data_IF_967818982871
#
_entry.id   IF_967818982871
#
_cell.length_a   1.000
_cell.length_b   1.000
_cell.length_c   1.000
_cell.angle_alpha   90.00
_cell.angle_beta   90.00
_cell.angle_gamma   90.00
#
_symmetry.space_group_name_H-M   'P 1'
#
loop_
_entity.id
_entity.type
_entity.pdbx_description
1 polymer ?
#
# COMPACT_ATOMS: atom_id res chain seq x y z
N UNK A 1 -4.81 -13.47 -18.08
CA UNK A 1 -6.74 -12.98 -17.31
C UNK A 1 -6.55 -12.32 -16.31
N UNK A 2 -6.12 -12.64 -15.19
CA UNK A 2 -6.09 -11.36 -14.24
C UNK A 2 -6.11 -9.87 -14.44
N UNK A 3 -4.60 -10.02 -14.95
CA UNK A 3 -3.77 -8.09 -15.28
C UNK A 3 -4.81 -7.45 -15.77
N UNK A 4 -5.64 -8.60 -16.93
CA UNK A 4 -6.31 -7.69 -18.39
C UNK A 4 -7.50 -7.18 -17.38
N UNK A 5 -8.35 -7.90 -16.36
CA UNK A 5 -9.95 -8.08 -15.77
C UNK A 5 -9.06 -6.61 -14.61
N UNK A 6 -8.13 -6.72 -14.15
CA UNK A 6 -7.76 -5.83 -13.16
C UNK A 6 -7.60 -3.83 -13.95
N UNK A 7 -7.08 -4.08 -15.01
CA UNK A 7 -7.03 -2.99 -16.10
C UNK A 7 -8.88 -2.93 -15.95
N UNK A 8 -9.40 -3.42 -16.27
CA UNK A 8 -10.73 -2.88 -17.35
C UNK A 8 -11.74 -3.06 -15.88
N UNK A 9 -11.22 -3.51 -14.66
CA UNK A 9 -12.57 -2.72 -13.17
C UNK A 9 -11.96 -1.89 -12.39
N UNK A 10 -11.09 -1.23 -13.04
CA UNK A 10 -10.17 -0.17 -12.29
C UNK A 10 -10.27 -0.01 -11.15
N UNK A 11 -9.80 -1.20 -10.47
CA UNK A 11 -9.53 -1.75 -8.83
C UNK A 11 -10.66 -1.40 -8.02
N UNK A 12 -12.11 -1.35 -8.69
CA UNK A 12 -13.44 -2.11 -8.10
C UNK A 12 -12.87 -3.38 -7.58
N UNK A 13 -12.26 -4.62 -8.17
CA UNK A 13 -11.58 -5.64 -7.59
C UNK A 13 -10.71 -5.80 -6.36
N UNK A 14 -10.65 -4.90 -6.38
CA UNK A 14 -9.58 -4.40 -5.27
C UNK A 14 -10.13 -3.82 -4.22
N UNK A 15 -10.95 -2.29 -4.19
CA UNK A 15 -12.13 -1.66 -3.47
C UNK A 15 -13.07 -3.08 -2.85
N UNK A 16 -13.23 -4.10 -3.40
CA UNK A 16 -14.22 -4.96 -2.67
C UNK A 16 -13.20 -6.22 -1.96
N UNK A 17 -12.01 -6.87 -2.70
CA UNK A 17 -11.00 -7.09 -1.78
C UNK A 17 -10.34 -6.52 -0.58
N UNK A 18 -10.14 -5.20 -0.38
CA UNK A 18 -9.70 -4.44 0.82
C UNK A 18 -11.24 -4.14 1.96
N UNK A 19 -12.23 -4.38 1.29
CA UNK A 19 -13.71 -4.16 2.02
C UNK A 19 -13.40 -5.26 3.24
N UNK A 20 -13.42 -6.74 2.15
CA UNK A 20 -13.09 -8.01 2.36
C UNK A 20 -12.18 -8.11 3.68
N UNK A 21 -10.94 -8.19 3.32
CA UNK A 21 -9.87 -7.94 4.06
C UNK A 21 -9.99 -6.98 5.28
N UNK A 22 -10.69 -6.18 5.23
CA UNK A 22 -10.65 -4.99 6.33
C UNK A 22 -11.87 -5.60 7.34
N UNK A 23 -13.06 -6.19 6.79
CA UNK A 23 -13.88 -7.23 8.13
C UNK A 23 -13.17 -8.21 8.54
N UNK A 24 -12.35 -9.27 7.86
CA UNK A 24 -11.84 -10.50 8.30
C UNK A 24 -10.96 -9.75 9.60
N UNK A 25 -9.80 -8.77 9.32
CA UNK A 25 -9.10 -8.26 10.34
C UNK A 25 -9.54 -7.96 11.36
N UNK A 26 -10.71 -6.85 11.25
CA UNK A 26 -11.54 -6.50 12.48
C UNK A 26 -12.07 -7.81 13.35
N UNK A 27 -12.58 -8.56 12.61
CA UNK A 27 -12.74 -10.47 13.14
C UNK A 27 -11.69 -10.63 13.72
N UNK A 28 -10.30 -10.95 13.19
CA UNK A 28 -9.61 -11.51 13.98
C UNK A 28 -9.55 -10.54 15.12
N UNK A 29 -9.08 -8.86 15.09
CA UNK A 29 -8.96 -8.12 16.53
C UNK A 29 -9.71 -8.49 17.16
N UNK A 30 -10.99 -8.65 17.13
CA UNK A 30 -12.11 -9.48 18.26
C UNK A 30 -11.62 -10.22 18.76
N UNK A 31 -11.34 -11.18 17.99
CA UNK A 31 -11.47 -13.00 19.08
C UNK A 31 -9.74 -12.60 19.48
N UNK A 32 -8.84 -12.04 18.96
CA UNK A 32 -7.09 -12.01 19.50
C UNK A 32 -7.65 -11.20 21.44
N UNK A 33 -8.65 -10.13 20.99
CA UNK A 33 -9.24 -9.57 22.47
C UNK A 33 -9.80 -10.50 23.36
N UNK A 34 -10.67 -10.86 22.97
CA UNK A 34 -11.56 -12.07 23.67
C UNK A 34 -11.00 -12.76 23.80
N UNK A 35 -9.22 -13.48 23.72
CA UNK A 35 -8.41 -14.48 24.11
C UNK A 35 -7.59 -13.60 25.02
N UNK A 36 -7.80 -12.84 25.35
CA UNK A 36 -6.72 -12.07 26.55
C UNK A 36 -6.14 -11.35 26.52
N UNK A 37 -5.28 -11.02 25.43
CA UNK A 37 -4.37 -10.32 24.69
C UNK A 37 -4.98 -8.63 24.74
N UNK A 38 -4.09 -7.97 25.67
CA UNK A 38 -4.20 -6.40 25.81
C UNK A 38 -4.08 -5.67 24.63
N UNK A 39 -4.64 -4.57 24.48
CA UNK A 39 -5.02 -3.75 23.18
C UNK A 39 -3.73 -2.87 23.07
N UNK A 40 -3.05 -2.88 24.10
CA UNK A 40 -1.62 -2.41 23.61
C UNK A 40 -0.50 -3.42 22.87
N UNK A 41 -0.82 -4.87 22.76
CA UNK A 41 -0.03 -5.83 22.38
C UNK A 41 -0.55 -6.32 21.20
N UNK A 42 -1.67 -5.88 21.07
CA UNK A 42 -2.82 -5.82 19.35
C UNK A 42 -2.11 -4.65 18.64
N UNK A 43 -2.18 -3.79 19.02
CA UNK A 43 -1.42 -2.29 18.35
C UNK A 43 -0.11 -2.52 17.85
N UNK A 44 0.55 -2.63 19.06
CA UNK A 44 2.41 -2.82 18.83
C UNK A 44 2.53 -4.01 18.02
N UNK A 45 1.94 -5.20 17.77
CA UNK A 45 1.92 -5.71 16.86
C UNK A 45 1.62 -5.34 15.29
N UNK A 46 0.21 -4.79 15.12
CA UNK A 46 -0.27 -3.89 13.65
C UNK A 46 -0.08 -3.08 13.50
N UNK A 47 0.68 -1.99 14.34
CA UNK A 47 1.07 -0.72 14.13
C UNK A 47 2.23 -0.46 13.04
N UNK A 48 3.35 -1.58 12.45
CA UNK A 48 4.19 -1.55 12.10
C UNK A 48 3.60 -1.62 10.53
N UNK A 49 3.03 -2.81 10.01
CA UNK A 49 2.22 -2.90 9.01
C UNK A 49 1.00 -2.16 8.38
N UNK A 50 0.74 -1.54 9.65
CA UNK A 50 -0.50 -0.30 9.07
C UNK A 50 0.50 0.80 7.83
N UNK A 51 1.90 1.35 8.02
CA UNK A 51 2.57 1.64 7.71
C UNK A 51 2.88 1.84 6.33
N UNK A 52 3.33 0.16 6.23
CA UNK A 52 3.57 -0.38 4.75
C UNK A 52 2.64 -0.21 4.04
N UNK A 53 0.92 -0.31 4.39
CA UNK A 53 0.09 -0.27 3.32
C UNK A 53 0.04 1.32 2.91
N UNK A 54 0.29 2.09 3.18
CA UNK A 54 0.11 3.44 3.17
C UNK A 54 1.29 3.41 1.36
N UNK A 55 2.52 3.19 1.69
CA UNK A 55 3.70 2.98 1.03
C UNK A 55 3.54 2.20 -0.07
N UNK A 56 2.89 1.00 -0.18
CA UNK A 56 2.34 0.00 -0.98
C UNK A 56 0.81 0.81 -1.74
N UNK A 57 0.13 1.74 -1.24
CA UNK A 57 -1.06 2.38 -2.18
C UNK A 57 -0.13 3.41 -2.97
N UNK A 58 0.83 4.03 -2.43
CA UNK A 58 1.49 5.07 -3.04
C UNK A 58 2.33 4.22 -3.98
N UNK A 59 2.76 3.58 -3.93
CA UNK A 59 3.57 2.49 -4.96
C UNK A 59 2.75 2.31 -6.11
N UNK A 60 1.31 1.40 -6.07
CA UNK A 60 0.53 1.54 -6.97
C UNK A 60 -0.23 2.50 -7.61
N UNK A 61 -0.25 3.93 -6.81
CA UNK A 61 -0.95 5.01 -7.62
C UNK A 61 0.52 5.24 -8.30
N UNK A 62 1.47 5.55 -8.36
CA UNK A 62 2.68 5.80 -8.66
C UNK A 62 2.77 4.78 -10.04
N UNK A 63 2.93 3.52 -10.05
CA UNK A 63 2.72 1.96 -10.89
C UNK A 63 1.86 2.68 -12.26
N UNK A 64 0.47 3.32 -11.57
CA UNK A 64 -0.67 3.30 -12.44
C UNK A 64 -0.30 5.19 -13.45
N UNK A 65 0.67 5.41 -12.63
CA UNK A 65 0.77 6.88 -13.50
C UNK A 65 1.48 7.23 -14.52
N UNK A 66 2.57 5.86 -14.34
CA UNK A 66 3.82 5.49 -15.03
C UNK A 66 2.91 4.63 -16.25
N UNK A 67 1.88 3.85 -15.82
CA UNK A 67 1.25 3.14 -17.29
C UNK A 67 0.34 3.97 -17.83
N UNK A 68 -0.52 5.00 -17.24
CA UNK A 68 -0.99 5.99 -17.87
C UNK A 68 0.22 6.86 -18.83
N UNK A 69 0.89 7.15 -18.56
CA UNK A 69 2.04 8.30 -19.64
C UNK A 69 2.42 6.87 -20.74
N UNK A 70 2.81 6.02 -20.25
CA UNK A 70 3.03 5.42 -21.71
C UNK A 70 1.88 5.09 -22.63
N UNK A 71 0.96 4.81 -22.04
CA UNK A 71 -0.52 4.77 -22.80
C UNK A 71 -0.80 5.74 -23.64
N UNK A 72 -0.46 7.31 -23.24
CA UNK A 72 -0.08 8.87 -23.82
C UNK A 72 1.27 8.82 -24.81
N UNK A 73 1.73 7.87 -24.69
CA UNK A 73 3.02 8.13 -25.50
C UNK A 73 3.05 7.04 -26.51
N UNK A 74 2.14 6.15 -26.72
CA UNK A 74 1.57 4.87 -27.74
C UNK A 74 0.37 5.69 -28.31
N UNK A 75 -0.06 6.77 -28.08
CA UNK A 75 -1.02 7.66 -28.93
C UNK A 75 -0.40 8.39 -29.25
N UNK A 76 0.88 9.01 -29.44
CA UNK A 76 1.96 10.28 -29.58
C UNK A 76 1.58 11.47 -29.41
N UNK A 77 1.31 11.54 -28.00
CA UNK A 77 1.30 12.79 -27.33
C UNK A 77 2.96 12.47 -25.76
N UNK A 78 3.44 13.63 -26.14
CA UNK A 78 4.73 14.16 -25.85
C UNK A 78 4.82 13.93 -23.96
N UNK A 79 5.77 13.17 -23.43
CA UNK A 79 6.33 13.38 -22.06
C UNK A 79 5.89 14.35 -21.49
N UNK A 80 5.64 15.33 -20.51
CA UNK A 80 5.50 16.34 -19.85
C UNK A 80 6.89 16.25 -18.85
N UNK A 81 7.82 17.37 -18.57
CA UNK A 81 9.19 17.85 -17.68
C UNK A 81 8.67 16.76 -16.68
N UNK A 82 7.44 17.57 -16.52
CA UNK A 82 6.99 17.16 -14.46
C UNK A 82 6.80 15.71 -14.38
N UNK A 83 6.70 14.87 -15.71
CA UNK A 83 6.56 13.04 -15.54
C UNK A 83 8.23 12.41 -14.81
N UNK A 84 8.91 12.91 -14.76
CA UNK A 84 10.24 12.57 -14.14
C UNK A 84 10.15 12.92 -13.16
N UNK A 85 10.32 13.75 -12.13
CA UNK A 85 9.80 14.95 -11.43
C UNK A 85 8.70 14.38 -10.46
N UNK A 86 7.66 14.04 -10.69
CA UNK A 86 7.01 13.42 -10.13
C UNK A 86 7.31 12.14 -9.65
N UNK A 87 7.77 11.26 -10.86
CA UNK A 87 8.27 9.73 -10.29
C UNK A 87 9.40 9.73 -9.19
N UNK A 88 10.01 11.16 -9.85
CA UNK A 88 11.21 10.79 -8.67
C UNK A 88 11.20 11.02 -7.68
N UNK A 89 10.68 12.21 -7.09
CA UNK A 89 9.83 12.37 -5.74
C UNK A 89 9.07 11.66 -5.16
N UNK A 90 8.22 10.68 -6.04
CA UNK A 90 7.32 9.94 -5.23
C UNK A 90 8.27 8.75 -5.39
N UNK A 91 8.70 7.82 -5.57
CA UNK A 91 9.91 6.96 -5.41
C UNK A 91 10.49 7.11 -4.23
N UNK A 92 11.08 8.70 -4.15
CA UNK A 92 11.79 9.10 -2.81
C UNK A 92 10.71 8.89 -1.45
N UNK A 93 9.61 9.27 -1.55
CA UNK A 93 8.64 9.63 -0.81
C UNK A 93 8.97 8.03 -0.18
N UNK A 94 8.18 7.11 -1.17
CA UNK A 94 7.63 5.93 -1.04
C UNK A 94 8.49 5.28 -0.20
N UNK A 95 9.99 5.16 -0.18
CA UNK A 95 11.24 4.71 -0.01
C UNK A 95 11.59 4.84 1.31
N UNK A 96 11.22 6.47 1.68
CA UNK A 96 11.09 6.76 2.84
C UNK A 96 10.10 6.40 3.84
N UNK A 97 9.41 6.16 3.39
CA UNK A 97 7.93 5.65 3.94
C UNK A 97 8.06 4.02 4.85
N UNK A 98 8.11 3.71 3.06
CA UNK A 98 8.96 1.60 3.69
C UNK A 98 9.81 2.05 4.83
N UNK A 99 10.64 2.75 4.74
CA UNK A 99 12.34 2.31 5.41
C UNK A 99 11.45 2.92 6.77
N UNK A 100 10.84 3.96 7.23
CA UNK A 100 10.45 4.13 8.49
C UNK A 100 9.99 2.79 8.63
N UNK A 101 9.12 2.60 8.42
CA UNK A 101 7.88 1.10 8.67
C UNK A 101 8.74 -0.31 8.87
N UNK A 102 9.77 -0.51 7.87
CA UNK A 102 10.55 -1.27 8.34
C UNK A 102 11.61 -1.06 9.74
N UNK A 103 11.75 0.07 10.34
CA UNK A 103 12.58 0.37 10.93
C UNK A 103 11.38 0.68 12.61
N UNK A 104 10.36 0.74 12.12
CA UNK A 104 9.24 0.35 13.20
C UNK A 104 9.50 -1.07 13.68
N UNK A 105 9.13 -1.39 12.72
CA UNK A 105 9.19 -3.35 12.32
C UNK A 105 10.27 -3.80 13.80
N UNK A 106 11.27 -3.25 12.59
CA UNK A 106 12.97 -3.76 13.56
C UNK A 106 12.86 -3.76 14.86
N UNK A 107 12.63 -2.28 15.86
CA UNK A 107 11.98 -1.54 17.14
C UNK A 107 11.12 -2.79 17.75
N UNK A 108 10.36 -3.13 17.09
CA UNK A 108 9.35 -3.64 17.76
C UNK A 108 9.89 -5.48 17.80
N UNK A 109 10.53 -6.17 16.99
CA UNK A 109 11.33 -7.24 16.47
C UNK A 109 11.99 -7.34 17.65
N UNK A 110 13.31 -6.86 17.93
CA UNK A 110 14.46 -6.67 18.52
C UNK A 110 13.83 -6.81 20.35
N UNK A 111 12.77 -5.72 20.49
CA UNK A 111 12.46 -5.91 22.11
C UNK A 111 11.39 -6.78 22.22
N UNK A 112 11.03 -8.21 21.30
CA UNK A 112 10.47 -9.30 21.76
C UNK A 112 11.67 -10.43 21.92
#
# INVERSE_FOLDING_TARGET
MINILGGVLLGIVTLFNLLINGFYSAHIFYSVYKAGFSISQIVEKTLPHSFEIIGFMLSGALGFYIAWNILLLVKGKNLQVNFYKIIGTGSVIIFIIILCAAYVEAFISIKN
#
